data_IF_188287575242
#
_entry.id   IF_188287575242
#
_cell.length_a   1.000
_cell.length_b   1.000
_cell.length_c   1.000
_cell.angle_alpha   90.00
_cell.angle_beta   90.00
_cell.angle_gamma   90.00
#
_symmetry.space_group_name_H-M   'P 1'
#
loop_
_entity.id
_entity.type
_entity.pdbx_description
1 polymer ?
#
# COMPACT_ATOMS: atom_id res chain seq x y z
N UNK A 1 -0.73 27.04 97.13
CA UNK A 1 -1.44 26.24 96.43
C UNK A 1 -1.81 26.30 94.90
N UNK A 2 -0.61 26.05 94.17
CA UNK A 2 -0.37 26.94 92.92
C UNK A 2 -1.59 26.77 91.88
N UNK A 3 -1.64 28.23 91.11
CA UNK A 3 -2.26 28.12 89.73
C UNK A 3 -1.78 29.66 89.17
N UNK A 4 -1.29 29.42 88.09
CA UNK A 4 -1.59 30.83 86.96
C UNK A 4 -0.60 31.75 86.80
N UNK A 5 -0.05 31.24 85.15
CA UNK A 5 0.08 32.79 84.65
C UNK A 5 1.22 33.14 84.37
N UNK A 6 2.22 33.24 83.60
CA UNK A 6 2.70 33.77 82.26
C UNK A 6 3.80 33.46 81.32
N UNK A 7 3.61 33.55 80.50
CA UNK A 7 3.53 34.22 79.35
C UNK A 7 4.83 34.80 78.92
N UNK A 8 6.10 34.42 78.43
CA UNK A 8 6.12 35.30 76.52
C UNK A 8 7.46 33.93 75.79
N UNK A 9 7.27 33.89 74.60
CA UNK A 9 7.10 34.28 73.37
C UNK A 9 9.28 33.90 73.21
N UNK A 10 9.82 33.17 71.94
CA UNK A 10 10.71 33.37 71.84
C UNK A 10 10.52 32.32 70.31
N UNK A 11 10.76 32.99 68.89
CA UNK A 11 11.33 32.56 67.69
C UNK A 11 9.71 31.63 66.97
N UNK A 12 9.67 31.88 65.30
CA UNK A 12 10.50 32.93 64.61
C UNK A 12 9.76 32.81 63.01
N UNK A 13 9.92 33.82 62.64
CA UNK A 13 9.63 33.68 60.99
C UNK A 13 9.22 32.35 60.68
N UNK A 14 8.58 32.19 59.34
CA UNK A 14 8.34 31.62 58.09
C UNK A 14 7.40 32.62 57.24
N UNK A 15 8.23 33.25 56.21
CA UNK A 15 7.16 33.59 55.11
C UNK A 15 7.19 32.50 54.32
N UNK A 16 5.52 32.22 53.68
CA UNK A 16 5.61 31.44 52.91
C UNK A 16 5.40 32.09 51.69
N UNK A 17 6.61 31.73 50.42
CA UNK A 17 6.17 32.19 49.08
C UNK A 17 5.17 31.38 48.74
N UNK A 18 3.71 32.21 47.82
CA UNK A 18 2.98 31.56 46.43
C UNK A 18 3.66 30.53 45.19
N UNK A 19 3.06 29.27 45.22
CA UNK A 19 4.07 28.60 44.45
C UNK A 19 2.87 28.91 42.98
N UNK A 20 3.99 28.95 42.03
CA UNK A 20 3.42 28.86 40.09
C UNK A 20 2.49 28.25 40.20
N UNK A 21 1.40 28.19 39.71
CA UNK A 21 0.76 26.82 38.59
C UNK A 21 1.02 26.69 37.44
N UNK A 22 1.88 25.90 37.10
CA UNK A 22 1.79 26.16 35.28
C UNK A 22 0.67 24.92 34.90
N UNK A 23 -0.39 25.50 34.26
CA UNK A 23 -1.00 24.53 33.43
C UNK A 23 -1.27 24.55 32.24
N UNK A 24 -0.64 23.29 32.59
CA UNK A 24 0.23 22.55 30.91
C UNK A 24 -1.38 22.09 30.10
N UNK A 25 -2.07 23.40 29.62
CA UNK A 25 -3.24 22.96 28.36
C UNK A 25 -2.70 21.78 27.49
N UNK A 26 -3.25 20.07 27.70
CA UNK A 26 -2.75 19.34 26.77
C UNK A 26 -4.14 19.69 25.67
N UNK A 27 -3.35 20.04 24.15
CA UNK A 27 -4.26 20.58 23.05
C UNK A 27 -4.25 19.17 22.38
N UNK A 28 -5.25 17.94 22.91
CA UNK A 28 -5.32 17.01 22.28
C UNK A 28 -5.95 17.16 20.88
N UNK A 29 -4.89 16.93 19.89
CA UNK A 29 -5.03 16.92 18.42
C UNK A 29 -6.26 15.59 18.08
N UNK A 30 -6.82 16.43 17.84
CA UNK A 30 -7.73 15.27 17.33
C UNK A 30 -7.17 14.72 15.92
N UNK A 31 -6.51 13.76 15.70
CA UNK A 31 -6.29 13.32 14.29
C UNK A 31 -7.40 12.79 13.72
N UNK A 32 -8.02 13.67 12.61
CA UNK A 32 -9.04 12.77 12.09
C UNK A 32 -8.25 12.30 11.11
N UNK A 33 -8.54 11.01 11.20
CA UNK A 33 -8.61 9.66 10.08
C UNK A 33 -9.69 10.23 9.21
N UNK A 34 -9.05 10.61 8.00
CA UNK A 34 -9.03 10.61 6.97
C UNK A 34 -9.67 9.18 6.12
N UNK A 35 -11.07 8.86 7.06
CA UNK A 35 -12.17 7.42 6.80
C UNK A 35 -12.34 8.25 4.77
N UNK A 36 -10.93 7.47 4.02
CA UNK A 36 -11.67 7.61 2.63
C UNK A 36 -12.36 6.64 2.56
N UNK A 37 -13.66 7.13 1.79
CA UNK A 37 -15.02 6.56 1.90
C UNK A 37 -15.29 5.39 0.33
N UNK A 38 -15.50 4.29 0.92
CA UNK A 38 -16.25 3.24 -0.35
C UNK A 38 -15.60 2.75 -1.32
N UNK A 39 -14.52 1.83 -1.20
CA UNK A 39 -13.79 0.65 -1.99
C UNK A 39 -13.11 0.21 -1.41
N UNK A 40 -12.89 -0.88 -0.80
CA UNK A 40 -11.89 -1.94 -0.41
C UNK A 40 -11.24 -2.21 -1.70
N UNK A 41 -10.00 -0.75 -2.19
CA UNK A 41 -9.76 -1.24 -3.50
C UNK A 41 -7.95 -1.00 -3.14
N UNK A 42 -7.25 -1.98 -3.01
CA UNK A 42 -6.15 -1.71 -2.79
C UNK A 42 -5.32 -1.12 -3.81
N UNK A 43 -4.07 -0.40 -3.36
CA UNK A 43 -3.29 0.76 -4.70
C UNK A 43 -2.79 -0.51 -5.67
N UNK A 44 -3.03 0.29 -7.04
CA UNK A 44 -2.42 -0.37 -8.28
C UNK A 44 -0.76 -1.09 -8.40
N UNK A 45 -0.47 -1.75 -8.73
CA UNK A 45 0.76 -2.45 -9.02
C UNK A 45 0.47 -1.90 -10.66
N UNK A 46 1.44 -1.76 -11.10
CA UNK A 46 2.02 -1.61 -12.28
C UNK A 46 3.15 -1.71 -13.01
N UNK A 47 3.28 -2.28 -14.30
CA UNK A 47 4.94 -2.46 -14.67
C UNK A 47 4.47 -2.25 -16.02
N UNK A 48 5.94 -2.82 -17.16
CA UNK A 48 5.63 -2.92 -18.43
C UNK A 48 7.51 -3.07 -18.51
N UNK A 49 7.14 -3.03 -20.12
CA UNK A 49 8.35 -2.95 -21.26
C UNK A 49 8.46 -1.71 -21.73
N UNK A 50 9.98 -1.60 -21.67
CA UNK A 50 10.09 -0.17 -22.59
C UNK A 50 10.13 0.95 -22.29
N UNK A 51 9.92 1.02 -20.55
CA UNK A 51 9.65 2.25 -20.12
C UNK A 51 10.80 2.47 -18.55
N UNK A 52 11.02 3.63 -18.52
CA UNK A 52 12.53 4.40 -17.69
C UNK A 52 11.63 3.97 -16.90
N UNK A 53 12.41 4.63 -15.42
CA UNK A 53 11.81 4.49 -13.96
C UNK A 53 10.44 4.76 -14.20
N UNK A 54 9.56 3.66 -13.56
CA UNK A 54 7.94 4.12 -14.05
C UNK A 54 7.52 6.19 -13.69
N UNK A 55 6.98 6.63 -14.71
CA UNK A 55 6.40 7.80 -14.36
C UNK A 55 4.90 7.32 -14.03
N UNK A 56 4.40 8.49 -12.91
CA UNK A 56 3.34 8.25 -12.46
C UNK A 56 2.33 7.58 -13.97
N UNK A 57 1.44 6.88 -13.65
CA UNK A 57 0.42 6.50 -14.58
C UNK A 57 -0.47 7.59 -14.85
N UNK A 58 -0.60 8.09 -16.06
CA UNK A 58 -1.25 9.42 -16.88
C UNK A 58 -2.69 8.68 -16.40
N UNK A 59 -2.88 7.48 -16.29
CA UNK A 59 -4.58 6.93 -16.38
C UNK A 59 -5.09 6.35 -15.57
N UNK A 60 -6.37 7.00 -15.02
CA UNK A 60 -7.01 6.26 -14.46
C UNK A 60 -6.78 4.50 -14.15
N UNK A 61 -6.98 4.30 -12.55
CA UNK A 61 -6.96 2.77 -12.04
C UNK A 61 -8.19 1.82 -12.65
N UNK A 62 -7.83 0.89 -12.48
CA UNK A 62 -8.93 0.08 -12.77
C UNK A 62 -9.93 -0.05 -11.13
N UNK A 63 -11.11 0.52 -11.94
CA UNK A 63 -12.35 0.53 -11.12
C UNK A 63 -12.51 -1.02 -10.47
N UNK A 64 -13.09 -1.33 -9.42
CA UNK A 64 -13.39 -2.53 -8.79
C UNK A 64 -12.95 -2.23 -6.92
N UNK A 65 -13.70 -3.72 -6.59
CA UNK A 65 -13.40 -3.86 -5.42
C UNK A 65 -12.14 -4.84 -5.53
N UNK A 66 -11.03 -4.99 -4.56
CA UNK A 66 -10.09 -6.10 -4.91
C UNK A 66 -9.28 -6.46 -3.89
N UNK A 67 -9.01 -7.73 -3.55
CA UNK A 67 -8.50 -7.84 -2.09
C UNK A 67 -6.97 -7.31 -2.17
N UNK A 68 -6.68 -7.11 -0.77
CA UNK A 68 -5.54 -6.75 -0.39
C UNK A 68 -4.19 -7.40 -1.17
N UNK A 69 -3.04 -7.30 -1.41
CA UNK A 69 -1.95 -7.67 -1.92
C UNK A 69 -1.18 -8.55 -0.90
N UNK A 70 -1.72 -10.53 -1.22
CA UNK A 70 -1.42 -11.32 -0.22
C UNK A 70 0.38 -11.21 -0.27
N UNK A 71 1.08 -11.95 1.60
CA UNK A 71 2.45 -11.77 1.87
C UNK A 71 2.43 -12.46 2.45
N UNK A 72 4.13 -12.87 1.96
CA UNK A 72 4.84 -13.91 2.77
C UNK A 72 5.16 -13.50 3.92
N UNK A 73 5.64 -14.52 5.34
CA UNK A 73 5.86 -13.99 6.27
C UNK A 73 6.96 -13.14 6.65
N UNK A 74 8.04 -12.67 5.76
CA UNK A 74 8.33 -11.99 5.78
C UNK A 74 8.15 -10.95 5.13
N UNK A 75 7.18 -10.47 4.51
CA UNK A 75 6.40 -9.24 4.16
C UNK A 75 6.28 -9.18 2.65
N UNK A 76 7.31 -9.77 2.08
CA UNK A 76 7.10 -9.71 0.55
C UNK A 76 5.93 -10.14 -0.27
N UNK A 77 5.07 -9.33 -1.38
CA UNK A 77 4.60 -9.64 -1.87
C UNK A 77 4.57 -11.14 -2.67
N UNK A 78 3.09 -11.80 -2.69
CA UNK A 78 3.22 -13.50 -2.80
C UNK A 78 3.20 -12.97 -4.34
N UNK A 79 2.54 -12.02 -5.31
CA UNK A 79 2.24 -11.51 -6.40
C UNK A 79 3.55 -10.78 -7.03
N UNK A 80 3.95 -11.60 -8.38
CA UNK A 80 4.88 -10.53 -8.76
C UNK A 80 4.39 -10.48 -10.58
N UNK A 81 4.28 -9.79 -10.96
CA UNK A 81 4.48 -9.40 -12.81
C UNK A 81 5.58 -9.36 -13.71
N UNK A 82 5.83 -10.17 -14.29
CA UNK A 82 7.49 -10.08 -14.92
C UNK A 82 6.35 -10.11 -17.01
N UNK A 83 6.86 -8.46 -17.54
CA UNK A 83 6.34 -8.24 -18.80
C UNK A 83 7.33 -9.17 -19.86
N UNK A 84 7.20 -9.32 -20.77
CA UNK A 84 8.21 -9.50 -21.68
C UNK A 84 7.22 -9.25 -23.49
N UNK A 85 7.81 -9.17 -24.72
CA UNK A 85 7.51 -8.83 -25.68
C UNK A 85 8.61 -9.77 -26.57
N UNK A 86 7.74 -10.62 -27.90
CA UNK A 86 8.48 -11.23 -28.48
C UNK A 86 8.13 -11.22 -29.81
N UNK A 87 8.87 -11.05 -30.87
CA UNK A 87 7.98 -10.96 -32.61
C UNK A 87 7.64 -12.60 -32.74
N UNK A 88 6.09 -12.91 -33.56
CA UNK A 88 6.27 -13.85 -33.79
C UNK A 88 7.19 -14.48 -34.89
N UNK A 89 7.13 -15.76 -34.82
CA UNK A 89 8.06 -16.44 -36.04
C UNK A 89 7.31 -16.44 -37.44
N UNK A 90 5.83 -16.66 -37.43
CA UNK A 90 5.38 -16.36 -38.41
C UNK A 90 5.60 -15.09 -39.12
N UNK A 91 5.82 -14.01 -38.26
CA UNK A 91 5.39 -12.41 -38.60
C UNK A 91 6.20 -11.62 -37.94
N UNK A 92 7.53 -11.34 -38.20
CA UNK A 92 7.75 -10.91 -36.52
C UNK A 92 7.54 -9.18 -36.82
N UNK A 93 6.66 -8.65 -37.63
CA UNK A 93 5.89 -7.60 -37.63
C UNK A 93 4.53 -7.43 -36.67
N UNK A 94 4.44 -8.87 -36.09
CA UNK A 94 3.10 -9.31 -34.82
C UNK A 94 4.30 -9.10 -33.51
N UNK A 95 3.70 -8.23 -32.83
CA UNK A 95 4.45 -8.67 -31.17
C UNK A 95 3.52 -9.52 -30.27
N UNK A 96 3.83 -10.32 -30.08
CA UNK A 96 3.46 -10.84 -28.73
C UNK A 96 3.72 -10.30 -27.54
N UNK A 97 2.54 -9.71 -26.81
CA UNK A 97 2.59 -8.62 -24.96
C UNK A 97 2.11 -10.25 -24.56
N UNK A 98 3.56 -10.40 -23.18
CA UNK A 98 3.43 -11.45 -22.73
C UNK A 98 3.78 -10.59 -21.02
N UNK A 99 3.16 -11.19 -19.95
CA UNK A 99 2.72 -11.43 -18.64
C UNK A 99 3.55 -12.49 -18.54
N UNK A 100 4.29 -12.56 -17.55
CA UNK A 100 4.89 -14.02 -16.65
C UNK A 100 4.19 -13.86 -15.22
N UNK A 101 2.82 -14.36 -14.72
CA UNK A 101 2.47 -13.88 -13.35
C UNK A 101 3.33 -14.83 -12.50
N UNK A 102 3.66 -14.37 -11.28
CA UNK A 102 4.41 -16.00 -9.89
C UNK A 102 3.95 -15.25 -9.32
N UNK A 103 3.01 -16.73 -8.33
CA UNK A 103 3.47 -16.49 -7.15
C UNK A 103 3.67 -17.10 -6.35
N UNK A 104 4.86 -16.81 -5.27
CA UNK A 104 5.82 -17.29 -4.36
C UNK A 104 4.97 -17.91 -2.94
N UNK A 105 3.76 -17.39 -2.86
CA UNK A 105 3.53 -18.21 -1.63
C UNK A 105 2.56 -19.50 -1.78
N UNK A 106 2.14 -20.22 -0.67
CA UNK A 106 2.03 -21.72 -1.02
C UNK A 106 0.40 -21.92 -0.94
N UNK A 107 -0.37 -20.46 -0.99
CA UNK A 107 -1.78 -20.27 -1.16
C UNK A 107 -1.92 -20.18 -2.76
N UNK A 108 -3.54 -20.62 -3.31
CA UNK A 108 -4.18 -20.39 -4.12
C UNK A 108 -4.45 -18.70 -4.29
N UNK A 109 -4.03 -18.05 -5.23
CA UNK A 109 -4.73 -16.78 -5.41
C UNK A 109 -4.67 -16.40 -7.20
N UNK A 110 -5.97 -15.40 -7.22
CA UNK A 110 -7.08 -15.32 -8.11
C UNK A 110 -6.29 -13.78 -8.87
N UNK A 111 -5.63 -13.83 -9.86
CA UNK A 111 -5.20 -12.28 -10.56
C UNK A 111 -5.46 -11.91 -11.73
N UNK A 112 -5.89 -10.20 -11.87
CA UNK A 112 -6.51 -9.56 -12.87
C UNK A 112 -5.31 -8.62 -13.15
N UNK A 113 -5.30 -9.43 -14.55
CA UNK A 113 -3.95 -8.44 -15.39
C UNK A 113 -4.27 -7.64 -16.59
N UNK A 114 -4.91 -6.08 -16.36
CA UNK A 114 -5.02 -4.90 -17.50
C UNK A 114 -3.88 -4.86 -18.25
N UNK A 115 -4.25 -3.93 -19.83
CA UNK A 115 -3.57 -2.90 -20.29
C UNK A 115 -3.61 -1.67 -19.42
N UNK A 116 -2.93 -1.20 -19.37
CA UNK A 116 -2.68 0.23 -18.17
C UNK A 116 -3.96 1.25 -18.65
N UNK A 117 -4.79 1.72 -17.73
CA UNK A 117 -6.15 2.30 -18.47
C UNK A 117 -7.31 1.78 -19.32
N UNK A 118 -7.09 0.72 -19.67
CA UNK A 118 -7.86 -0.05 -20.34
C UNK A 118 -8.80 -1.43 -19.35
N UNK A 119 -10.13 -1.57 -19.63
CA UNK A 119 -10.35 -2.70 -19.43
C UNK A 119 -10.42 -3.93 -20.10
N UNK A 120 -9.49 -4.27 -20.84
CA UNK A 120 -8.96 -4.99 -21.42
C UNK A 120 -7.60 -5.69 -20.79
N UNK A 121 -8.35 -7.31 -20.13
CA UNK A 121 -7.86 -7.85 -18.98
C UNK A 121 -7.98 -9.49 -19.08
N UNK A 122 -6.88 -9.83 -18.37
CA UNK A 122 -7.35 -11.09 -18.09
C UNK A 122 -7.03 -11.63 -17.06
N UNK A 123 -7.51 -12.93 -16.67
CA UNK A 123 -7.86 -13.52 -15.36
C UNK A 123 -6.51 -14.64 -14.87
N UNK A 124 -5.88 -14.73 -13.67
CA UNK A 124 -5.34 -16.07 -13.99
C UNK A 124 -4.71 -16.48 -12.42
N UNK A 125 -5.83 -17.58 -12.44
CA UNK A 125 -5.84 -18.46 -10.96
C UNK A 125 -4.40 -18.96 -11.63
N UNK A 126 -3.72 -18.97 -9.85
CA UNK A 126 -2.27 -19.29 -9.76
C UNK A 126 -2.70 -20.33 -8.61
N UNK A 127 -2.07 -21.50 -8.81
CA UNK A 127 -1.68 -22.48 -7.30
C UNK A 127 -0.86 -22.18 -6.85
N UNK A 128 -0.46 -22.20 -5.18
CA UNK A 128 1.06 -21.82 -4.39
C UNK A 128 1.72 -22.53 -5.52
N UNK A 129 2.64 -21.33 -5.31
CA UNK A 129 4.04 -21.78 -6.11
C UNK A 129 3.96 -21.85 -7.24
N UNK A 130 2.90 -21.58 -8.07
CA UNK A 130 2.92 -21.41 -9.36
C UNK A 130 3.25 -20.13 -10.61
N UNK A 131 3.78 -20.23 -11.03
CA UNK A 131 4.17 -19.58 -12.25
C UNK A 131 3.90 -19.45 -13.93
N UNK A 132 3.08 -18.31 -13.89
CA UNK A 132 1.97 -19.11 -15.57
C UNK A 132 2.13 -17.68 -16.34
N UNK A 133 2.37 -17.90 -17.83
CA UNK A 133 3.01 -16.73 -18.98
C UNK A 133 1.39 -17.04 -20.15
N UNK A 134 0.97 -16.07 -19.81
CA UNK A 134 -0.24 -15.21 -20.66
C UNK A 134 -0.13 -14.38 -21.94
N UNK A 135 -0.41 -14.00 -22.47
CA UNK A 135 -0.56 -13.48 -23.80
C UNK A 135 -1.42 -11.86 -22.81
N UNK A 136 -1.14 -11.03 -22.83
CA UNK A 136 -1.77 -9.84 -22.55
C UNK A 136 -2.54 -9.22 -23.79
N UNK A 137 -1.77 -8.98 -24.97
CA UNK A 137 -2.36 -8.92 -26.35
C UNK A 137 -1.23 -9.13 -27.21
N UNK A 138 -2.05 -8.27 -28.17
CA UNK A 138 -0.93 -8.48 -29.66
C UNK A 138 -0.96 -6.95 -30.18
N UNK A 139 0.52 -6.96 -30.54
CA UNK A 139 0.75 -5.80 -31.35
C UNK A 139 1.28 -5.64 -32.78
N UNK A 140 0.68 -4.68 -33.89
CA UNK A 140 1.90 -4.11 -34.75
C UNK A 140 3.34 -3.59 -34.72
N UNK A 141 4.20 -4.08 -34.17
CA UNK A 141 5.45 -3.57 -33.74
C UNK A 141 5.75 -2.65 -32.82
N UNK A 142 5.24 -3.00 -31.79
CA UNK A 142 5.30 -2.14 -30.74
C UNK A 142 5.67 -3.34 -29.54
N UNK A 143 7.19 -3.45 -29.44
CA UNK A 143 7.39 -4.39 -28.04
C UNK A 143 6.83 -3.19 -26.66
N UNK A 144 7.09 -2.29 -26.60
CA UNK A 144 6.66 -1.27 -25.59
C UNK A 144 4.95 -1.45 -24.91
N UNK A 145 4.64 -1.65 -23.69
CA UNK A 145 3.15 -1.68 -23.42
C UNK A 145 3.15 -1.46 -22.11
N UNK A 146 2.12 -1.38 -20.96
CA UNK A 146 2.58 -1.35 -20.06
C UNK A 146 0.81 -2.23 -19.14
N UNK A 147 0.79 -2.63 -18.03
CA UNK A 147 0.19 -2.97 -17.02
C UNK A 147 -0.36 -2.34 -16.07
N UNK A 148 -1.60 -2.81 -15.68
CA UNK A 148 -1.80 -2.43 -14.67
C UNK A 148 -2.48 -4.49 -13.72
N UNK A 149 -2.45 -4.31 -12.50
CA UNK A 149 -2.36 -5.88 -12.16
C UNK A 149 -3.58 -5.66 -10.71
N UNK A 150 -4.90 -7.13 -10.50
CA UNK A 150 -4.86 -6.60 -9.02
C UNK A 150 -5.31 -8.02 -8.51
N UNK A 151 -5.52 -8.12 -7.36
CA UNK A 151 -5.46 -9.71 -6.44
C UNK A 151 -7.12 -9.27 -6.94
N UNK A 152 -7.48 -10.74 -7.05
CA UNK A 152 -9.38 -10.64 -6.80
C UNK A 152 -9.38 -10.97 -5.40
N UNK A 153 -10.77 -11.13 -4.92
CA UNK A 153 -10.98 -12.22 -3.69
C UNK A 153 -11.60 -13.63 -4.20
#
# INVERSE_FOLDING_TARGET
MNNEHRSHRFGHLIRVPCGLAIAALLAASSAQAQTVGFGRSTAPMYGGTGVSPMPANPFPPMKGTYAPPHKAPDGTVCISVRPSAHPQTINPKIIDQIVTVNNTCGQSINVQVCYAGSSDCIKVALSGYQKLQRILGISAGSTAFRYEYRELY
#
